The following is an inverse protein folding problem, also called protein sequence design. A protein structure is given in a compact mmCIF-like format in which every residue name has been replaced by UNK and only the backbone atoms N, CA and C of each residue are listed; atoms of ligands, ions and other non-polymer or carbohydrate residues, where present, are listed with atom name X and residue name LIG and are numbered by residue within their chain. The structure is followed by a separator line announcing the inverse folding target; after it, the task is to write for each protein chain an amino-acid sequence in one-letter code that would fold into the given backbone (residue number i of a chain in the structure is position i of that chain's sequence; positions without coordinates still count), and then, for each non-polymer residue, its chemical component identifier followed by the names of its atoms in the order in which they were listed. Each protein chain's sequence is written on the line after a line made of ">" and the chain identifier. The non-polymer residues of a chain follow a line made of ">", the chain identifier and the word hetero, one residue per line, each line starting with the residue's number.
data_IF_825592656124
#
_entry.id   IF_825592656124
#
_cell.length_a   1.000
_cell.length_b   1.000
_cell.length_c   1.000
_cell.angle_alpha   90.00
_cell.angle_beta   90.00
_cell.angle_gamma   90.00
#
_symmetry.space_group_name_H-M   'P 1'
#
loop_
_entity.id
_entity.type
_entity.pdbx_description
1 polymer ?
#
# COMPACT_ATOMS: atom_id res chain seq x y z
N UNK A 1 -7.63 -12.91 -26.65
CA UNK A 1 -6.74 -11.65 -26.86
C UNK A 1 -7.50 -10.38 -26.87
N UNK A 2 -8.99 -10.69 -27.42
CA UNK A 2 -10.36 -9.67 -27.34
C UNK A 2 -10.31 -9.02 -26.11
N UNK A 3 -10.89 -10.15 -25.14
CA UNK A 3 -11.56 -9.40 -23.40
C UNK A 3 -10.53 -9.01 -23.17
N UNK A 4 -9.25 -9.45 -22.98
CA UNK A 4 -8.21 -8.89 -22.46
C UNK A 4 -8.00 -6.86 -22.54
N UNK A 5 -7.74 -6.82 -23.43
CA UNK A 5 -8.35 -5.37 -24.20
C UNK A 5 -9.44 -4.43 -23.38
N UNK A 6 -10.75 -5.18 -23.60
CA UNK A 6 -11.61 -4.38 -23.29
C UNK A 6 -11.58 -4.02 -21.50
N UNK A 7 -11.18 -5.49 -20.90
CA UNK A 7 -11.33 -5.77 -19.59
C UNK A 7 -10.39 -4.28 -19.21
N UNK A 8 -8.86 -4.19 -19.78
CA UNK A 8 -8.10 -3.39 -19.29
C UNK A 8 -8.60 -1.83 -19.81
N UNK A 9 -9.18 -1.51 -20.77
CA UNK A 9 -9.69 -0.37 -21.16
C UNK A 9 -11.32 0.13 -19.89
N UNK A 10 -11.46 -0.93 -19.81
CA UNK A 10 -12.83 -1.08 -18.50
C UNK A 10 -11.95 -0.29 -17.54
N UNK A 11 -10.93 -1.48 -16.97
CA UNK A 11 -10.36 -0.98 -15.59
C UNK A 11 -9.99 0.73 -15.68
N UNK A 12 -9.03 1.10 -16.71
CA UNK A 12 -8.95 2.20 -16.70
C UNK A 12 -9.59 3.67 -16.78
N UNK A 13 -10.63 2.98 -17.63
CA UNK A 13 -11.81 4.41 -18.06
C UNK A 13 -12.36 4.07 -16.36
N UNK A 14 -12.86 3.49 -15.86
CA UNK A 14 -13.29 3.16 -14.29
C UNK A 14 -12.42 4.26 -13.62
N UNK A 15 -11.41 3.69 -13.26
CA UNK A 15 -10.14 4.18 -12.27
C UNK A 15 -9.96 5.92 -12.95
N UNK A 16 -10.07 6.32 -14.01
CA UNK A 16 -9.77 7.76 -14.82
C UNK A 16 -11.15 8.70 -14.11
N UNK A 17 -12.24 7.81 -14.27
CA UNK A 17 -13.51 8.46 -14.08
C UNK A 17 -13.33 8.86 -12.36
N UNK A 18 -13.23 7.95 -11.88
CA UNK A 18 -13.35 7.53 -10.26
C UNK A 18 -12.35 8.28 -9.47
N UNK A 19 -10.80 8.61 -10.58
CA UNK A 19 -9.73 9.67 -9.93
C UNK A 19 -10.59 11.00 -10.37
N UNK A 20 -11.19 11.17 -11.62
CA UNK A 20 -11.75 12.33 -11.60
C UNK A 20 -12.71 12.77 -11.02
N UNK A 21 -13.07 11.93 -10.35
CA UNK A 21 -14.69 12.15 -9.49
C UNK A 21 -13.98 12.77 -7.82
N UNK A 22 -13.10 11.82 -7.86
CA UNK A 22 -12.35 12.30 -6.31
C UNK A 22 -11.55 13.67 -6.30
N UNK A 23 -10.78 14.02 -7.36
CA UNK A 23 -10.04 15.10 -7.45
C UNK A 23 -11.13 16.36 -7.76
N UNK A 24 -12.43 15.76 -8.02
CA UNK A 24 -13.47 17.43 -8.43
C UNK A 24 -13.80 17.48 -6.87
N UNK A 25 -13.84 17.00 -5.69
CA UNK A 25 -13.75 17.36 -4.43
C UNK A 25 -13.81 18.48 -3.86
N UNK A 26 -14.01 19.34 -3.61
CA UNK A 26 -14.08 20.55 -2.59
C UNK A 26 -15.26 20.83 -1.68
N UNK A 27 -16.21 19.90 -2.15
CA UNK A 27 -17.74 19.68 -1.63
C UNK A 27 -18.33 18.28 -0.78
N UNK A 28 -17.56 17.29 -0.41
CA UNK A 28 -18.21 16.12 -0.05
C UNK A 28 -17.57 16.35 1.89
N UNK A 29 -18.36 15.92 2.56
CA UNK A 29 -18.23 15.77 4.38
C UNK A 29 -17.14 15.04 4.47
N UNK A 30 -16.45 15.72 5.20
CA UNK A 30 -14.80 15.32 5.69
C UNK A 30 -14.99 13.97 5.94
N UNK A 31 -15.92 13.01 6.67
CA UNK A 31 -15.82 11.72 7.07
C UNK A 31 -15.67 10.64 5.43
N UNK A 32 -16.55 11.15 4.44
CA UNK A 32 -16.43 10.58 3.24
C UNK A 32 -15.07 10.58 2.24
N UNK A 33 -14.67 11.99 2.91
CA UNK A 33 -13.56 12.81 1.94
C UNK A 33 -12.15 11.99 2.47
N UNK A 34 -11.86 11.66 3.78
CA UNK A 34 -11.21 10.80 4.37
C UNK A 34 -11.39 9.45 4.32
N UNK A 35 -12.63 8.50 4.09
CA UNK A 35 -12.74 7.37 3.86
C UNK A 35 -12.11 6.82 2.13
N UNK A 36 -12.29 7.97 1.21
CA UNK A 36 -11.72 7.81 -0.20
C UNK A 36 -10.13 8.18 -0.21
N UNK A 37 -9.95 8.76 0.84
CA UNK A 37 -8.12 8.97 1.03
C UNK A 37 -7.67 7.87 1.18
N UNK A 38 -7.80 7.07 2.02
CA UNK A 38 -7.28 5.42 2.19
C UNK A 38 -7.26 4.62 1.08
N UNK A 39 -7.84 4.52 0.00
CA UNK A 39 -7.67 3.37 -0.81
C UNK A 39 -8.90 2.75 -1.45
N UNK A 40 -9.43 2.48 0.44
CA UNK A 40 -10.68 1.42 0.70
C UNK A 40 -11.59 0.92 -0.46
N UNK A 41 -12.12 1.98 -1.33
CA UNK A 41 -13.12 1.85 -2.48
C UNK A 41 -12.70 1.38 -3.58
N UNK A 42 -11.15 1.59 -3.84
CA UNK A 42 -10.76 0.72 -4.61
C UNK A 42 -10.55 -0.72 -4.28
N UNK A 43 -10.17 -1.31 -3.44
CA UNK A 43 -10.45 -2.57 -3.12
C UNK A 43 -12.27 -3.21 -2.98
N UNK A 44 -12.89 -2.38 -2.78
CA UNK A 44 -14.30 -2.52 -2.75
C UNK A 44 -14.91 -2.74 -4.29
N UNK A 45 -14.96 -1.97 -5.21
CA UNK A 45 -14.90 -1.84 -6.09
C UNK A 45 -14.09 -2.81 -7.51
N UNK A 46 -12.83 -3.55 -6.71
CA UNK A 46 -12.21 -4.83 -7.33
C UNK A 46 -12.86 -5.69 -6.62
N UNK A 47 -13.31 -5.85 -5.80
CA UNK A 47 -13.72 -7.13 -4.81
C UNK A 47 -15.41 -7.48 -5.45
N UNK A 48 -15.82 -6.08 -5.82
CA UNK A 48 -17.48 -6.06 -6.40
C UNK A 48 -17.24 -6.77 -7.99
N UNK A 49 -16.41 -5.88 -8.43
CA UNK A 49 -16.11 -6.56 -9.84
C UNK A 49 -15.44 -7.78 -10.41
N UNK A 50 -15.06 -8.10 -9.24
CA UNK A 50 -14.23 -9.58 -9.45
C UNK A 50 -15.23 -10.53 -9.23
N UNK A 51 -14.40 -12.06 -9.02
CA UNK A 51 -14.92 -13.23 -8.80
C UNK A 51 -16.11 -13.17 -7.47
N UNK A 52 -15.45 -12.73 -6.84
CA UNK A 52 -16.49 -12.54 -5.45
C UNK A 52 -17.37 -11.92 -4.94
N UNK A 53 -18.02 -10.80 -6.22
CA UNK A 53 -18.71 -9.91 -6.36
C UNK A 53 -19.63 -10.47 -7.66
N UNK A 54 -19.79 -9.29 -8.31
CA UNK A 54 -20.58 -9.41 -9.73
C UNK A 54 -19.85 -10.16 -10.91
N UNK A 55 -18.53 -10.75 -10.64
CA UNK A 55 -18.47 -12.05 -11.17
C UNK A 55 -17.63 -11.48 -12.82
N UNK A 56 -17.40 -10.12 -13.09
CA UNK A 56 -17.62 -9.48 -14.27
C UNK A 56 -16.43 -9.42 -14.94
N UNK A 57 -15.12 -10.19 -14.15
CA UNK A 57 -13.83 -10.38 -14.49
C UNK A 57 -13.67 -12.17 -13.80
N UNK A 58 -13.39 -13.45 -14.26
CA UNK A 58 -13.71 -14.66 -14.25
C UNK A 58 -12.18 -14.74 -13.79
N UNK A 59 -11.42 -15.47 -12.74
CA UNK A 59 -10.60 -15.99 -11.80
C UNK A 59 -9.80 -16.26 -12.84
N UNK A 60 -9.88 -16.78 -14.24
CA UNK A 60 -8.62 -17.52 -14.90
C UNK A 60 -8.00 -16.41 -15.90
N UNK A 61 -9.39 -15.22 -15.87
CA UNK A 61 -8.59 -13.94 -16.54
C UNK A 61 -7.80 -13.03 -15.46
N UNK A 62 -7.88 -13.23 -14.15
CA UNK A 62 -7.19 -12.46 -13.31
C UNK A 62 -5.63 -12.56 -13.24
N UNK A 63 -4.88 -14.05 -13.67
CA UNK A 63 -3.47 -13.89 -13.66
C UNK A 63 -3.55 -13.27 -15.36
N UNK A 64 -4.23 -12.81 -16.40
CA UNK A 64 -3.66 -12.01 -17.20
C UNK A 64 -3.38 -11.21 -17.20
N UNK A 65 -3.86 -10.71 -15.61
CA UNK A 65 -3.83 -9.02 -15.59
C UNK A 65 -2.21 -9.17 -14.83
N UNK A 66 -1.39 -10.31 -14.48
CA UNK A 66 0.00 -10.02 -13.73
C UNK A 66 0.81 -9.20 -14.36
N UNK A 67 1.15 -8.98 -15.26
CA UNK A 67 2.14 -8.00 -16.23
C UNK A 67 1.65 -6.77 -15.14
N UNK A 68 0.68 -6.14 -15.71
CA UNK A 68 -0.23 -4.62 -15.02
C UNK A 68 -0.23 -4.70 -13.56
N UNK A 69 0.18 -5.54 -12.75
CA UNK A 69 0.27 -5.74 -11.16
C UNK A 69 1.69 -5.39 -11.11
N UNK A 70 2.29 -6.79 -12.18
CA UNK A 70 4.19 -6.37 -12.10
C UNK A 70 4.51 -4.56 -12.43
N UNK A 71 3.76 -4.52 -13.38
CA UNK A 71 4.19 -2.80 -14.36
C UNK A 71 3.53 -1.53 -12.61
N UNK A 72 2.68 -2.16 -12.58
CA UNK A 72 2.25 -0.94 -10.85
C UNK A 72 2.81 -0.93 -9.85
N UNK A 73 3.23 -1.91 -9.55
CA UNK A 73 4.55 -2.36 -8.30
C UNK A 73 5.35 -1.62 -8.79
N UNK A 74 6.34 -2.26 -9.63
CA UNK A 74 7.18 -1.47 -10.36
C UNK A 74 7.86 -0.23 -10.40
N UNK A 75 6.44 0.39 -11.01
CA UNK A 75 6.10 1.95 -10.70
C UNK A 75 6.40 2.72 -9.69
N UNK A 76 5.16 2.07 -8.70
CA UNK A 76 5.06 2.06 -7.33
C UNK A 76 6.33 2.22 -6.35
N UNK A 77 7.32 1.32 -6.27
CA UNK A 77 8.46 1.06 -6.07
C UNK A 77 9.39 2.15 -6.58
N UNK A 78 9.74 2.45 -7.89
CA UNK A 78 10.33 3.86 -8.69
C UNK A 78 10.07 4.83 -8.19
N UNK A 79 8.82 5.67 -7.76
CA UNK A 79 8.18 6.91 -7.02
C UNK A 79 9.00 6.52 -6.34
N UNK A 80 8.69 6.04 -5.02
CA UNK A 80 9.14 5.68 -3.87
C UNK A 80 10.80 5.59 -3.93
N UNK A 81 11.53 5.11 -4.76
CA UNK A 81 12.84 4.48 -4.69
C UNK A 81 13.28 6.38 -5.35
N UNK A 82 12.92 7.08 -5.83
CA UNK A 82 13.27 8.28 -6.44
C UNK A 82 13.06 9.15 -5.04
N UNK A 83 12.34 8.72 -4.62
CA UNK A 83 11.71 9.85 -3.73
C UNK A 83 12.08 9.68 -1.70
N UNK A 84 13.21 8.32 -2.01
CA UNK A 84 14.13 8.25 -0.98
C UNK A 84 15.74 8.81 -1.17
N UNK A 85 15.50 10.05 -1.09
CA UNK A 85 16.95 10.94 -0.92
C UNK A 85 17.95 10.46 0.06
N UNK A 86 18.91 9.52 -0.54
CA UNK A 86 20.00 8.85 0.66
C UNK A 86 20.56 10.25 1.29
N UNK A 87 20.71 11.49 0.54
CA UNK A 87 20.91 12.43 1.10
C UNK A 87 20.45 13.07 2.26
N UNK A 88 19.09 12.56 2.71
CA UNK A 88 18.38 13.07 3.35
C UNK A 88 18.34 12.41 4.82
N UNK A 89 18.63 11.15 4.42
CA UNK A 89 18.56 9.81 5.45
C UNK A 89 19.86 9.82 5.81
N UNK A 90 21.05 10.96 5.19
CA UNK A 90 22.64 11.09 6.03
C UNK A 90 21.76 12.36 7.25
N UNK A 91 21.36 12.68 7.23
CA UNK A 91 20.92 13.68 7.73
C UNK A 91 20.29 13.86 9.14
N UNK A 92 19.71 12.27 9.28
CA UNK A 92 19.40 11.68 10.39
C UNK A 92 20.35 11.39 11.42
N UNK A 93 19.58 11.59 12.61
CA UNK A 93 20.72 11.67 13.46
C UNK A 93 20.97 9.70 13.32
N UNK A 94 21.90 8.95 13.92
CA UNK A 94 22.12 7.82 13.60
C UNK A 94 21.20 6.80 14.43
N UNK A 95 21.39 7.21 16.05
CA UNK A 95 20.45 6.79 16.52
C UNK A 95 18.71 6.37 16.64
N UNK A 96 18.58 7.46 15.59
CA UNK A 96 16.88 7.55 14.85
C UNK A 96 17.08 6.62 14.14
N UNK A 97 17.67 6.87 13.36
CA UNK A 97 17.80 5.68 11.66
C UNK A 97 17.67 4.45 12.50
N UNK A 98 18.39 3.69 13.27
CA UNK A 98 18.48 2.84 14.06
C UNK A 98 17.41 2.25 14.73
N UNK A 99 16.80 3.18 15.34
CA UNK A 99 15.63 3.01 16.51
C UNK A 99 14.33 2.95 15.62
N UNK A 100 14.65 3.22 14.00
CA UNK A 100 13.35 3.13 13.02
C UNK A 100 13.50 2.02 12.46
N UNK A 101 14.34 1.42 12.08
CA UNK A 101 14.94 -0.03 10.77
C UNK A 101 14.19 -0.72 12.17
N UNK A 102 14.91 -0.70 13.22
CA UNK A 102 14.13 -1.65 14.71
C UNK A 102 12.83 -2.21 14.85
N UNK A 103 11.77 -0.64 14.69
CA UNK A 103 10.74 -0.58 14.67
C UNK A 103 10.22 -1.42 13.82
N UNK A 104 10.91 -1.11 12.54
CA UNK A 104 10.26 -1.66 11.42
C UNK A 104 10.49 -3.12 11.45
N UNK A 105 11.35 -3.43 11.56
CA UNK A 105 11.50 -4.77 11.69
C UNK A 105 10.91 -5.80 12.78
N UNK A 106 10.80 -5.03 13.87
CA UNK A 106 9.79 -5.47 15.39
C UNK A 106 8.80 -5.44 14.66
N UNK A 107 7.47 -4.65 14.11
CA UNK A 107 6.62 -4.12 13.31
C UNK A 107 6.13 -5.73 12.46
N UNK A 108 7.20 -5.64 11.35
CA UNK A 108 7.41 -6.36 10.49
C UNK A 108 7.00 -8.25 10.98
N UNK A 109 8.01 -8.70 11.70
CA UNK A 109 8.28 -9.86 12.55
C UNK A 109 6.70 -10.21 13.46
N UNK A 110 6.34 -9.06 14.11
CA UNK A 110 5.01 -8.91 14.98
C UNK A 110 4.13 -9.20 14.03
N UNK A 111 3.61 -8.79 12.78
CA UNK A 111 2.55 -9.17 11.81
C UNK A 111 3.29 -10.73 11.53
N UNK A 112 4.30 -10.59 10.81
CA UNK A 112 4.59 -12.15 10.33
C UNK A 112 4.12 -13.00 11.02
N UNK A 113 4.44 -13.34 12.38
CA UNK A 113 4.47 -14.43 13.67
C UNK A 113 2.64 -14.43 13.49
N UNK A 114 1.39 -13.02 13.67
CA UNK A 114 0.66 -12.87 13.92
C UNK A 114 -0.17 -13.66 12.24
N UNK A 115 0.05 -13.41 11.27
CA UNK A 115 -0.25 -13.81 9.84
C UNK A 115 0.16 -15.54 9.74
N UNK A 116 1.31 -15.75 10.21
CA UNK A 116 1.37 -16.96 10.18
C UNK A 116 0.68 -17.96 11.27
N UNK A 117 0.36 -17.62 12.25
CA UNK A 117 -0.45 -17.94 13.35
C UNK A 117 -1.72 -17.81 12.81
N UNK A 118 -2.27 -17.60 12.27
CA UNK A 118 -3.70 -17.35 11.40
C UNK A 118 -3.59 -18.04 10.75
N UNK A 119 -2.56 -18.28 9.52
CA UNK A 119 -2.72 -18.70 8.44
C UNK A 119 -2.73 -20.33 9.18
N UNK A 120 -2.01 -20.77 10.15
CA UNK A 120 -1.62 -22.28 10.66
C UNK A 120 -3.12 -22.70 11.38
N UNK A 121 -3.82 -21.38 12.07
CA UNK A 121 -5.06 -22.20 12.53
C UNK A 121 -6.29 -22.18 11.99
N UNK A 122 -6.24 -21.49 10.49
CA UNK A 122 -7.48 -21.09 9.39
C UNK A 122 -7.28 -21.92 8.42
N UNK A 123 -5.96 -22.03 8.03
CA UNK A 123 -5.62 -22.74 6.43
C UNK A 123 -4.59 -24.09 6.81
N UNK A 124 -5.41 -24.96 6.63
CA UNK A 124 -4.50 -26.53 6.97
C UNK A 124 -3.33 -26.57 5.45
N UNK A 125 -2.47 -25.51 4.92
CA UNK A 125 -2.15 -25.72 3.72
C UNK A 125 -0.21 -25.87 4.04
N UNK A 126 0.17 -26.63 3.10
CA UNK A 126 1.91 -26.57 3.44
C UNK A 126 2.54 -25.17 4.13
N UNK A 127 3.05 -26.02 5.00
CA UNK A 127 3.67 -24.68 5.64
C UNK A 127 5.10 -23.94 4.84
N UNK A 128 5.29 -24.43 3.92
CA UNK A 128 6.00 -23.20 3.21
C UNK A 128 5.11 -22.38 2.43
N UNK A 129 4.31 -22.45 1.73
CA UNK A 129 3.59 -22.11 1.80
C UNK A 129 2.66 -20.52 2.32
N UNK A 130 2.32 -21.35 3.52
CA UNK A 130 2.16 -20.61 4.75
C UNK A 130 3.05 -19.33 5.55
N UNK A 131 4.21 -20.03 5.05
CA UNK A 131 5.35 -18.89 5.72
C UNK A 131 5.53 -17.82 4.73
N UNK A 132 5.60 -18.47 3.13
CA UNK A 132 5.71 -16.99 2.02
C UNK A 132 4.57 -16.27 2.17
N UNK A 133 3.24 -16.89 2.18
CA UNK A 133 2.08 -15.53 2.36
C UNK A 133 2.11 -15.11 3.51
N UNK A 134 2.29 -15.36 4.93
CA UNK A 134 2.36 -14.78 5.55
C UNK A 134 3.72 -13.65 5.91
N UNK A 135 4.68 -13.83 5.01
CA UNK A 135 5.83 -13.00 5.04
C UNK A 135 5.52 -11.71 4.05
N UNK A 136 5.08 -11.92 2.99
CA UNK A 136 4.48 -11.39 2.14
C UNK A 136 3.42 -10.04 2.46
N UNK A 137 2.77 -10.64 3.18
CA UNK A 137 1.17 -9.51 3.47
C UNK A 137 2.07 -9.00 4.61
N UNK A 138 3.18 -9.32 5.68
CA UNK A 138 2.83 -8.79 6.30
C UNK A 138 4.11 -7.44 5.91
N UNK A 139 5.02 -8.35 5.32
CA UNK A 139 5.82 -6.94 4.54
C UNK A 139 4.64 -5.90 3.47
N UNK A 140 3.67 -6.12 3.14
CA UNK A 140 3.75 -5.17 2.52
C UNK A 140 2.34 -4.16 3.63
N UNK A 141 1.84 -5.08 4.75
CA UNK A 141 1.29 -4.26 6.04
C UNK A 141 2.07 -3.93 6.88
N UNK A 142 3.65 -4.07 7.20
CA UNK A 142 4.26 -3.13 7.90
C UNK A 142 5.12 -1.59 7.38
N UNK A 143 4.26 -1.20 6.29
CA UNK A 143 5.00 0.05 5.39
C UNK A 143 3.99 1.17 6.16
N UNK A 144 4.21 2.42 6.57
CA UNK A 144 3.79 3.16 6.24
C UNK A 144 3.79 3.95 5.25
N UNK A 145 2.49 5.10 4.71
CA UNK A 145 2.01 5.77 3.72
C UNK A 145 3.14 7.38 4.16
N UNK A 146 4.09 8.08 3.46
CA UNK A 146 4.36 9.26 3.89
C UNK A 146 3.21 10.53 2.69
N UNK A 147 2.91 10.01 1.94
CA UNK A 147 1.16 10.70 1.34
C UNK A 147 0.14 11.15 2.08
N UNK A 148 -0.06 9.53 3.18
CA UNK A 148 -0.84 9.68 4.23
C UNK A 148 -0.91 10.91 5.07
N UNK A 149 0.56 10.99 5.78
CA UNK A 149 1.06 11.95 6.76
C UNK A 149 1.09 13.44 5.70
N UNK A 150 1.32 13.49 4.96
CA UNK A 150 1.57 14.86 3.91
C UNK A 150 -0.14 15.69 4.08
N UNK A 151 -0.91 14.63 3.31
CA UNK A 151 -2.32 15.13 3.34
C UNK A 151 -2.77 15.53 4.29
N UNK A 152 -2.71 14.64 5.46
CA UNK A 152 -2.79 14.93 7.27
C UNK A 152 -2.56 16.14 7.57
N UNK A 153 -1.17 16.73 7.20
CA UNK A 153 -0.75 17.68 7.52
C UNK A 153 -0.95 18.60 7.82
N UNK A 154 -1.89 19.25 6.52
CA UNK A 154 -2.34 19.84 6.06
C UNK A 154 -3.86 20.90 6.94
N UNK A 155 -4.10 19.71 7.76
CA UNK A 155 -5.20 19.88 8.66
C UNK A 155 -5.07 20.20 10.20
N UNK A 156 -3.78 19.66 10.18
CA UNK A 156 -3.44 19.88 11.91
C UNK A 156 -3.09 21.15 12.46
N UNK A 157 -2.85 21.93 13.91
CA UNK A 157 -2.80 22.68 14.18
C UNK A 157 -1.33 22.83 14.20
N UNK A 158 -0.94 24.17 14.38
CA UNK A 158 0.69 24.73 14.49
C UNK A 158 1.04 24.04 15.26
N UNK A 159 0.67 23.41 16.57
CA UNK A 159 1.79 23.10 17.46
C UNK A 159 2.17 21.55 16.90
N UNK A 160 1.33 21.43 16.21
CA UNK A 160 1.81 19.40 15.58
C UNK A 160 2.22 19.36 14.15
N UNK A 161 1.94 20.59 13.37
CA UNK A 161 3.39 20.75 12.74
C UNK A 161 4.68 20.36 12.56
N UNK A 162 5.55 20.87 13.84
CA UNK A 162 6.67 20.16 14.10
C UNK A 162 6.87 18.56 14.28
N UNK A 163 6.05 18.16 14.30
CA UNK A 163 5.79 16.95 14.85
C UNK A 163 5.95 15.73 13.30
N UNK A 164 5.58 16.44 12.08
CA UNK A 164 5.25 16.23 10.64
C UNK A 164 6.09 15.38 10.40
N UNK A 165 7.31 16.83 10.26
CA UNK A 165 8.42 16.26 9.83
C UNK A 165 9.66 15.03 10.27
N UNK A 166 9.55 15.06 11.32
CA UNK A 166 9.80 13.49 12.33
C UNK A 166 8.93 12.20 11.66
N UNK A 167 7.73 12.64 11.61
CA UNK A 167 7.05 11.43 11.05
C UNK A 167 7.23 11.36 9.84
N UNK A 168 7.16 12.31 8.53
CA UNK A 168 7.92 11.47 7.32
C UNK A 168 9.11 10.57 7.49
N UNK A 169 10.11 11.55 8.27
CA UNK A 169 11.39 10.66 7.71
C UNK A 169 11.04 9.17 8.33
N UNK A 170 10.49 8.49 9.72
CA UNK A 170 10.06 7.74 10.34
C UNK A 170 9.80 6.99 8.80
N UNK A 171 8.46 7.16 8.46
CA UNK A 171 7.80 6.91 7.63
C UNK A 171 8.31 6.88 6.18
N UNK A 172 9.29 7.29 5.66
CA UNK A 172 9.97 6.69 4.23
C UNK A 172 11.10 6.05 5.25
N UNK A 173 11.67 5.98 6.03
CA UNK A 173 12.48 4.79 6.58
C UNK A 173 12.34 3.45 6.52
N UNK A 174 11.03 3.60 7.35
CA UNK A 174 10.11 2.13 7.04
C UNK A 174 9.73 1.60 6.11
N UNK A 175 9.80 1.93 5.04
CA UNK A 175 9.67 1.44 3.77
C UNK A 175 10.86 0.63 3.00
N UNK A 176 11.85 1.14 3.76
CA UNK A 176 12.92 0.63 3.13
C UNK A 176 13.11 -1.09 3.07
N UNK A 177 13.20 -1.38 4.12
CA UNK A 177 13.25 -2.85 4.32
C UNK A 177 11.96 -4.10 3.69
N UNK A 178 10.70 -3.12 3.82
CA UNK A 178 9.38 -3.70 3.25
C UNK A 178 10.23 -3.83 1.13
N UNK A 179 10.91 -2.51 1.06
CA UNK A 179 11.52 -2.67 -0.77
C UNK A 179 12.36 -3.87 -0.96
N UNK A 180 13.05 -3.96 0.35
CA UNK A 180 14.28 -4.85 -0.15
C UNK A 180 13.96 -6.34 -0.03
N UNK A 181 12.38 -6.59 0.59
CA UNK A 181 11.84 -8.02 1.00
C UNK A 181 10.87 -8.43 -0.71
N UNK A 182 10.29 -7.04 -1.04
CA UNK A 182 9.33 -7.14 -2.11
C UNK A 182 9.87 -7.00 -3.22
N UNK A 183 10.97 -6.16 -3.39
CA UNK A 183 11.30 -5.60 -4.86
C UNK A 183 12.52 -6.39 -5.13
#
# INVERSE_FOLDING_TARGET
>A
MNNLVWIVIGLVGVGFFWASFIFSKERLPAFARETMLTGWEVFLLGFAIGPGGLGLIAAGELNQLDPFIALGLGWAGLIFGVQLRLTDLRKVEPFLRYLTLGQALATGAGLFAIFLLFAWLFHGGQFSELVLGAFLVAAACSVSSPTAISMTAARLPKTALSKVRPLLVVATLDLAPALVVVG
#
